data_IF_362645414714
#
_entry.id   IF_362645414714
#
_cell.length_a   1.000
_cell.length_b   1.000
_cell.length_c   1.000
_cell.angle_alpha   90.00
_cell.angle_beta   90.00
_cell.angle_gamma   90.00
#
_symmetry.space_group_name_H-M   'P 1'
#
loop_
_entity.id
_entity.type
_entity.pdbx_description
1 polymer ?
#
# COMPACT_ATOMS: atom_id res chain seq x y z
N UNK A 1 -87.29 -39.49 63.12
CA UNK A 1 -86.85 -38.43 62.90
C UNK A 1 -85.75 -38.49 63.62
N UNK A 2 -84.38 -38.14 62.81
CA UNK A 2 -83.28 -37.94 63.46
C UNK A 2 -82.13 -37.75 62.33
N UNK A 3 -81.29 -36.41 62.23
CA UNK A 3 -80.58 -36.36 61.65
C UNK A 3 -79.26 -36.68 61.95
N UNK A 4 -78.67 -37.50 60.95
CA UNK A 4 -77.39 -37.78 61.24
C UNK A 4 -76.01 -36.49 60.32
N UNK A 5 -75.42 -35.58 61.60
CA UNK A 5 -74.27 -35.28 60.83
C UNK A 5 -72.71 -35.63 60.67
N UNK A 6 -72.71 -35.86 59.48
CA UNK A 6 -71.43 -36.26 58.65
C UNK A 6 -70.27 -35.66 58.43
N UNK A 7 -69.32 -35.11 60.03
CA UNK A 7 -68.31 -34.49 59.81
C UNK A 7 -67.28 -34.61 58.32
N UNK A 8 -66.97 -33.44 57.51
CA UNK A 8 -65.75 -34.27 56.74
C UNK A 8 -64.76 -33.27 57.29
N UNK A 9 -63.58 -33.92 56.98
CA UNK A 9 -62.71 -33.80 57.45
C UNK A 9 -61.69 -33.61 56.21
N UNK A 10 -61.32 -32.69 56.15
CA UNK A 10 -60.52 -31.63 54.91
C UNK A 10 -59.11 -32.18 55.35
N UNK A 11 -58.06 -32.73 54.72
CA UNK A 11 -57.34 -33.38 54.51
C UNK A 11 -56.54 -32.50 53.75
N UNK A 12 -55.85 -31.32 54.32
CA UNK A 12 -54.75 -30.90 52.77
C UNK A 12 -53.73 -31.21 52.62
N UNK A 13 -53.61 -31.69 51.94
CA UNK A 13 -52.22 -32.19 51.01
C UNK A 13 -51.46 -30.92 50.12
N UNK A 14 -50.81 -30.47 51.43
CA UNK A 14 -49.67 -29.59 50.88
C UNK A 14 -48.69 -30.19 49.27
N UNK A 15 -49.00 -29.52 48.52
CA UNK A 15 -47.96 -29.71 47.24
C UNK A 15 -47.19 -28.59 47.74
N UNK A 16 -45.70 -29.56 47.91
CA UNK A 16 -44.71 -28.58 47.94
C UNK A 16 -43.75 -28.18 46.44
N UNK A 17 -44.29 -26.87 45.96
CA UNK A 17 -43.84 -26.70 44.72
C UNK A 17 -42.09 -26.48 44.62
N UNK A 18 -41.24 -27.60 44.48
CA UNK A 18 -39.82 -27.09 43.85
C UNK A 18 -40.02 -26.34 42.76
N UNK A 19 -39.09 -25.03 43.20
CA UNK A 19 -38.86 -24.53 41.54
C UNK A 19 -37.50 -24.33 41.82
N UNK A 20 -37.38 -25.41 40.47
CA UNK A 20 -35.52 -25.49 40.34
C UNK A 20 -35.30 -24.33 39.73
N UNK A 21 -34.80 -23.40 39.96
CA UNK A 21 -34.30 -21.86 39.49
C UNK A 21 -32.99 -22.07 38.74
N UNK A 22 -33.16 -22.74 37.52
CA UNK A 22 -32.36 -23.27 36.78
C UNK A 22 -31.47 -21.99 36.30
N UNK A 23 -30.20 -21.58 36.70
CA UNK A 23 -29.72 -20.57 35.90
C UNK A 23 -29.37 -21.28 34.43
N UNK A 24 -30.19 -20.92 33.73
CA UNK A 24 -29.87 -20.90 32.52
C UNK A 24 -28.25 -19.69 32.07
N UNK A 25 -27.09 -19.71 32.28
CA UNK A 25 -26.51 -19.11 31.73
C UNK A 25 -26.63 -18.80 30.37
N UNK A 26 -27.41 -17.87 30.08
CA UNK A 26 -27.51 -17.22 28.67
C UNK A 26 -25.93 -17.30 27.72
N UNK A 27 -25.95 -17.44 26.64
CA UNK A 27 -24.76 -17.10 25.91
C UNK A 27 -24.70 -16.15 25.85
N UNK A 28 -23.52 -15.33 26.60
CA UNK A 28 -22.84 -14.04 26.28
C UNK A 28 -22.67 -13.94 24.52
N UNK A 29 -23.75 -12.87 24.10
CA UNK A 29 -23.54 -12.50 22.71
C UNK A 29 -22.56 -11.97 22.86
N UNK A 30 -21.84 -12.90 21.15
CA UNK A 30 -20.55 -12.39 20.68
C UNK A 30 -20.73 -10.69 20.18
N UNK A 31 -19.81 -10.15 20.59
CA UNK A 31 -19.91 -8.98 20.78
C UNK A 31 -19.71 -8.56 18.94
N UNK A 32 -20.43 -8.94 18.10
CA UNK A 32 -19.67 -8.34 16.83
C UNK A 32 -19.33 -6.76 16.85
N UNK A 33 -17.68 -7.02 16.54
CA UNK A 33 -17.15 -5.94 16.19
C UNK A 33 -18.54 -4.62 15.72
N UNK A 34 -18.21 -3.76 15.53
CA UNK A 34 -19.42 -2.43 14.88
C UNK A 34 -18.21 -2.93 13.52
N UNK A 35 -19.27 -2.45 12.43
CA UNK A 35 -18.63 -2.51 10.88
C UNK A 35 -17.18 -1.70 10.93
N UNK A 36 -17.76 -0.29 11.81
CA UNK A 36 -16.81 1.13 11.76
C UNK A 36 -15.48 0.20 12.56
N UNK A 37 -15.62 -0.45 14.10
CA UNK A 37 -14.30 -1.59 14.13
C UNK A 37 -13.45 -2.29 13.41
N UNK A 38 -14.56 -2.74 12.23
CA UNK A 38 -13.67 -3.70 11.95
C UNK A 38 -13.05 -3.30 10.68
N UNK A 39 -13.73 -2.10 9.93
CA UNK A 39 -12.83 -1.28 9.01
C UNK A 39 -11.73 -0.53 9.27
N UNK A 40 -11.53 0.01 10.67
CA UNK A 40 -10.25 0.77 11.21
C UNK A 40 -9.32 -0.32 11.48
N UNK A 41 -10.05 -1.28 12.03
CA UNK A 41 -8.69 -2.55 12.14
C UNK A 41 -8.54 -2.97 11.14
N UNK A 42 -8.91 -3.45 10.06
CA UNK A 42 -8.43 -3.34 8.08
C UNK A 42 -7.82 -2.38 7.98
N UNK A 43 -7.79 -1.10 7.89
CA UNK A 43 -7.00 -0.14 7.61
C UNK A 43 -5.95 -0.30 8.27
N UNK A 44 -5.81 -0.07 9.82
CA UNK A 44 -4.19 -0.41 10.58
C UNK A 44 -3.66 -1.40 9.83
N UNK A 45 -4.57 -2.53 9.88
CA UNK A 45 -3.04 -3.82 9.47
C UNK A 45 -2.84 -3.47 8.25
N UNK A 46 -3.76 -2.95 6.93
CA UNK A 46 -3.45 -2.37 6.05
C UNK A 46 -2.01 -1.43 5.71
N UNK A 47 -2.49 -0.58 6.05
CA UNK A 47 -0.90 0.39 7.09
C UNK A 47 0.21 -0.07 7.38
N UNK A 48 0.34 -0.93 8.39
CA UNK A 48 1.35 -1.52 8.84
C UNK A 48 2.01 -2.34 8.50
N UNK A 49 1.19 -3.32 7.42
CA UNK A 49 1.91 -4.15 6.26
C UNK A 49 2.40 -3.14 5.01
N UNK A 50 2.21 -1.93 4.72
CA UNK A 50 2.53 -1.03 3.54
C UNK A 50 3.66 -0.24 4.23
N UNK A 51 3.82 -0.27 5.37
CA UNK A 51 5.27 0.42 5.99
C UNK A 51 6.05 -0.62 6.65
N UNK A 52 6.07 -2.05 6.61
CA UNK A 52 6.61 -3.05 6.30
C UNK A 52 7.60 -3.22 4.92
N UNK A 53 6.54 -3.19 3.82
CA UNK A 53 6.80 -3.10 2.76
C UNK A 53 7.62 -1.76 1.93
N UNK A 54 7.64 -1.09 2.78
CA UNK A 54 8.71 -0.07 2.11
C UNK A 54 9.71 0.49 3.05
N UNK A 55 9.68 0.04 4.31
CA UNK A 55 11.26 0.11 5.00
C UNK A 55 11.58 -1.54 4.07
N UNK A 56 11.12 -2.59 3.75
CA UNK A 56 12.25 -3.86 3.05
C UNK A 56 12.93 -2.98 1.76
N UNK A 57 11.68 -2.19 0.85
CA UNK A 57 12.09 -1.47 -0.61
C UNK A 57 13.19 -0.42 -0.28
N UNK A 58 12.95 0.56 0.96
CA UNK A 58 14.34 1.40 1.41
C UNK A 58 15.85 -0.04 1.63
N UNK A 59 15.81 -0.59 2.35
CA UNK A 59 16.70 -1.51 2.55
C UNK A 59 17.70 -2.27 1.04
N UNK A 60 16.18 -2.69 0.12
CA UNK A 60 16.26 -2.98 -1.26
C UNK A 60 17.22 -2.46 -2.14
N UNK A 61 16.39 -1.39 -2.61
CA UNK A 61 17.47 -0.24 -3.05
C UNK A 61 18.54 0.37 -2.72
N UNK A 62 18.78 0.65 -1.37
CA UNK A 62 19.92 1.00 -1.32
C UNK A 62 20.93 -0.02 -0.87
N UNK A 63 20.71 -1.06 -0.96
CA UNK A 63 21.97 -2.37 -1.30
C UNK A 63 22.20 -2.83 -2.50
N UNK A 64 21.39 -2.33 -3.42
CA UNK A 64 21.12 -2.07 -5.07
C UNK A 64 22.60 -1.08 -5.06
N UNK A 65 21.58 0.15 -4.75
CA UNK A 65 22.76 1.53 -4.78
C UNK A 65 24.10 1.34 -4.62
N UNK A 66 24.53 0.32 -3.27
CA UNK A 66 26.10 0.40 -2.86
C UNK A 66 26.38 -0.56 -3.96
N UNK A 67 26.01 -1.54 -4.71
CA UNK A 67 26.81 -2.23 -5.44
C UNK A 67 26.81 -2.07 -6.68
N UNK A 68 26.26 -0.87 -7.14
CA UNK A 68 26.62 -0.23 -8.45
C UNK A 68 27.19 0.61 -8.64
N UNK A 69 28.40 0.79 -9.52
CA UNK A 69 29.25 1.36 -9.77
C UNK A 69 29.27 2.78 -10.69
N UNK A 70 27.97 3.49 -10.40
CA UNK A 70 27.78 5.01 -10.15
C UNK A 70 27.62 5.48 -8.90
N UNK A 71 27.50 6.87 -9.16
CA UNK A 71 27.45 7.69 -7.73
C UNK A 71 26.33 8.27 -7.51
N UNK A 72 25.21 7.68 -6.40
CA UNK A 72 23.83 8.01 -6.29
C UNK A 72 23.42 9.26 -5.50
N UNK A 73 22.75 9.85 -5.34
CA UNK A 73 22.24 10.85 -4.55
C UNK A 73 20.22 10.31 -3.99
N UNK A 74 20.40 10.84 -3.14
CA UNK A 74 19.19 10.37 -2.23
C UNK A 74 18.59 11.45 -2.31
N UNK A 75 16.93 11.02 -2.95
CA UNK A 75 16.15 12.53 -3.42
C UNK A 75 15.33 12.18 -1.98
N UNK A 76 14.55 14.05 -1.67
CA UNK A 76 13.79 13.83 -0.28
C UNK A 76 12.35 12.82 -0.83
N UNK A 77 12.08 12.58 -1.91
CA UNK A 77 10.57 11.76 -1.77
C UNK A 77 11.30 9.73 -1.57
N UNK A 78 12.39 9.59 -1.49
CA UNK A 78 13.30 8.17 -1.03
C UNK A 78 13.60 7.30 -2.28
N UNK A 79 13.53 8.04 -3.28
CA UNK A 79 14.35 7.40 -4.62
C UNK A 79 15.91 7.82 -4.65
N UNK A 80 16.62 6.72 -5.32
CA UNK A 80 17.85 7.30 -5.83
C UNK A 80 18.42 7.45 -6.88
N UNK A 81 18.82 8.96 -7.70
CA UNK A 81 19.32 8.81 -9.03
C UNK A 81 20.72 9.76 -9.28
N UNK A 82 20.99 9.28 -10.08
CA UNK A 82 22.66 9.21 -10.49
C UNK A 82 22.44 9.93 -12.08
N UNK A 83 22.84 10.89 -12.11
CA UNK A 83 22.49 11.75 -13.57
C UNK A 83 24.31 12.00 -14.47
N UNK A 84 23.61 11.71 -15.38
CA UNK A 84 25.15 12.30 -16.61
C UNK A 84 24.41 13.88 -16.77
N UNK A 85 25.19 14.63 -16.33
CA UNK A 85 25.64 15.92 -16.59
C UNK A 85 26.03 16.73 -18.51
N UNK A 86 24.76 17.68 -18.46
CA UNK A 86 25.48 18.18 -19.83
C UNK A 86 25.48 19.38 -19.29
N UNK A 87 26.34 20.20 -19.33
CA UNK A 87 26.72 21.64 -19.25
C UNK A 87 26.15 22.61 -20.11
N UNK A 88 25.66 22.48 -21.10
CA UNK A 88 24.82 23.05 -21.91
C UNK A 88 23.08 22.57 -22.29
N UNK A 89 22.66 21.61 -21.06
CA UNK A 89 21.74 21.58 -22.18
C UNK A 89 20.37 22.39 -21.30
N UNK A 90 19.78 22.54 -22.02
CA UNK A 90 18.58 23.19 -21.55
C UNK A 90 17.52 22.88 -20.94
N UNK A 91 17.49 23.11 -19.58
CA UNK A 91 16.40 22.36 -18.35
C UNK A 91 15.01 22.84 -19.10
N UNK A 92 14.29 21.58 -18.96
CA UNK A 92 13.27 21.49 -19.16
C UNK A 92 12.27 21.83 -17.84
N UNK A 93 10.96 22.39 -18.64
CA UNK A 93 10.10 23.40 -17.77
C UNK A 93 8.57 22.78 -17.78
N UNK A 94 7.79 22.70 -16.75
CA UNK A 94 6.73 22.24 -16.75
C UNK A 94 5.92 22.57 -18.24
N UNK A 95 4.99 21.77 -18.31
CA UNK A 95 4.41 21.31 -19.63
C UNK A 95 5.66 21.60 -20.70
N UNK A 96 6.90 21.28 -20.87
CA UNK A 96 7.15 21.29 -22.38
C UNK A 96 7.25 19.52 -22.60
N UNK A 97 6.91 19.24 -24.11
CA UNK A 97 6.69 17.96 -24.37
C UNK A 97 8.29 17.53 -24.78
N UNK A 98 8.87 16.49 -24.64
CA UNK A 98 10.28 15.98 -24.78
C UNK A 98 9.40 14.46 -25.49
N UNK A 99 10.55 14.14 -26.31
CA UNK A 99 10.88 12.71 -26.78
C UNK A 99 11.82 12.15 -25.55
N UNK A 100 11.12 11.09 -25.07
CA UNK A 100 12.01 10.30 -24.28
C UNK A 100 12.37 8.81 -24.42
N UNK A 101 13.52 8.17 -24.13
CA UNK A 101 13.69 7.22 -23.85
C UNK A 101 13.25 6.44 -22.76
N UNK A 102 12.61 5.40 -22.10
CA UNK A 102 12.51 5.07 -20.94
C UNK A 102 12.52 3.49 -20.87
N UNK A 103 13.53 3.04 -19.82
CA UNK A 103 13.69 1.61 -19.75
C UNK A 103 13.59 1.86 -18.53
N UNK A 104 12.82 0.87 -18.33
CA UNK A 104 12.59 -0.04 -16.86
C UNK A 104 13.01 -1.43 -16.62
N UNK A 105 13.45 -1.63 -15.29
CA UNK A 105 14.07 -3.25 -15.31
C UNK A 105 13.83 -3.16 -14.02
N UNK A 106 12.94 -4.70 -13.21
CA UNK A 106 13.21 -5.20 -11.79
C UNK A 106 15.04 -4.89 -11.17
N UNK A 107 14.83 -4.68 -10.04
CA UNK A 107 16.30 -4.73 -9.36
C UNK A 107 17.30 -5.81 -9.40
N UNK A 108 16.78 -7.22 -9.88
CA UNK A 108 17.71 -8.19 -10.48
C UNK A 108 17.76 -8.36 -11.69
N UNK A 109 17.52 -7.03 -12.45
CA UNK A 109 17.99 -6.85 -13.96
C UNK A 109 16.67 -7.22 -14.82
N UNK A 110 15.73 -8.08 -14.82
CA UNK A 110 14.76 -8.03 -15.33
C UNK A 110 14.02 -6.94 -16.06
N UNK A 111 13.76 -7.00 -17.47
CA UNK A 111 13.34 -5.88 -18.41
C UNK A 111 11.97 -5.75 -18.19
N UNK A 112 11.21 -4.61 -17.84
CA UNK A 112 9.88 -4.48 -17.56
C UNK A 112 9.29 -3.63 -18.84
N UNK A 113 9.59 -2.80 -18.87
CA UNK A 113 9.61 -2.22 -20.32
C UNK A 113 10.43 -1.65 -21.01
N UNK A 114 10.46 -0.95 -22.52
CA UNK A 114 11.46 -0.03 -23.11
C UNK A 114 10.30 0.80 -24.03
N UNK A 115 10.52 2.24 -23.63
CA UNK A 115 9.38 2.78 -24.56
C UNK A 115 10.79 3.84 -24.81
N UNK A 116 10.15 4.24 -26.15
CA UNK A 116 10.47 5.43 -26.94
C UNK A 116 9.00 6.26 -26.55
N UNK A 117 9.11 7.41 -26.76
CA UNK A 117 7.71 8.17 -26.90
C UNK A 117 7.84 9.94 -26.09
N UNK A 118 6.61 10.61 -26.68
CA UNK A 118 6.83 12.09 -26.62
C UNK A 118 5.94 12.51 -25.11
N UNK A 119 6.61 13.05 -24.06
CA UNK A 119 6.24 13.17 -22.62
C UNK A 119 6.12 14.42 -22.19
N UNK A 120 5.00 14.76 -21.23
CA UNK A 120 5.04 16.54 -20.87
C UNK A 120 5.19 16.43 -19.65
N UNK A 121 6.44 17.51 -19.54
CA UNK A 121 7.00 17.35 -18.43
C UNK A 121 5.88 17.55 -17.31
N UNK A 122 5.94 17.15 -16.14
CA UNK A 122 4.91 17.53 -14.50
C UNK A 122 3.09 17.17 -15.24
N UNK A 123 2.46 16.45 -15.94
CA UNK A 123 1.83 16.34 -16.52
C UNK A 123 0.82 15.78 -15.38
N UNK A 124 1.50 14.63 -14.46
CA UNK A 124 1.22 13.92 -13.50
C UNK A 124 0.80 12.28 -13.98
N UNK A 125 0.70 11.63 -15.05
CA UNK A 125 0.29 10.61 -15.66
C UNK A 125 2.01 9.64 -15.22
N UNK A 126 2.92 10.30 -14.69
CA UNK A 126 4.51 9.40 -14.48
C UNK A 126 4.19 9.51 -13.22
N UNK A 127 5.17 8.39 -12.63
CA UNK A 127 4.90 7.92 -11.05
C UNK A 127 5.82 9.44 -10.51
N UNK A 128 6.22 9.07 -9.85
CA UNK A 128 6.80 10.57 -9.07
C UNK A 128 8.42 10.73 -8.90
N UNK A 129 9.10 9.59 -9.08
CA UNK A 129 10.46 9.32 -9.04
C UNK A 129 10.38 9.76 -10.88
N UNK A 130 10.18 9.37 -11.86
CA UNK A 130 10.20 10.27 -13.36
C UNK A 130 10.02 11.59 -13.33
N UNK A 131 8.63 12.08 -12.89
CA UNK A 131 8.12 13.42 -12.82
C UNK A 131 9.53 13.78 -12.26
N UNK A 132 9.85 14.02 -10.81
CA UNK A 132 10.87 14.73 -10.29
C UNK A 132 11.77 14.52 -11.01
N UNK A 133 12.50 14.00 -11.40
CA UNK A 133 13.84 13.61 -12.21
C UNK A 133 13.90 14.50 -13.36
N UNK A 134 12.47 14.54 -14.15
CA UNK A 134 11.90 15.61 -15.43
C UNK A 134 12.36 16.65 -14.83
N UNK A 135 12.15 17.35 -14.19
CA UNK A 135 11.94 18.64 -13.64
C UNK A 135 13.94 18.93 -13.32
N UNK A 136 15.01 17.97 -13.12
CA UNK A 136 15.99 18.30 -12.85
C UNK A 136 16.81 17.95 -14.18
N UNK A 137 16.63 17.61 -15.18
CA UNK A 137 17.23 16.89 -16.42
C UNK A 137 17.06 18.15 -17.46
N UNK A 138 17.80 18.27 -18.79
CA UNK A 138 17.70 18.92 -19.84
C UNK A 138 17.63 18.15 -20.93
N UNK A 139 18.20 18.64 -22.28
CA UNK A 139 17.69 18.10 -23.50
C UNK A 139 19.25 17.32 -23.66
N UNK A 140 18.92 16.24 -23.90
CA UNK A 140 20.14 15.25 -24.55
C UNK A 140 21.17 14.84 -22.54
N UNK A 141 20.31 15.07 -21.75
CA UNK A 141 20.54 14.43 -20.69
C UNK A 141 20.13 12.85 -20.48
N UNK A 142 21.04 12.24 -19.74
CA UNK A 142 20.33 10.71 -19.16
C UNK A 142 20.28 10.82 -17.52
N UNK A 143 19.64 10.27 -17.22
CA UNK A 143 19.47 9.89 -15.73
C UNK A 143 18.78 8.18 -15.42
N UNK A 144 19.84 7.82 -14.28
CA UNK A 144 19.70 6.45 -13.60
C UNK A 144 19.04 6.62 -12.08
N UNK A 145 17.33 6.15 -12.27
CA UNK A 145 16.75 6.66 -11.05
C UNK A 145 16.52 4.77 -10.35
N UNK A 146 17.26 4.77 -9.20
CA UNK A 146 16.78 3.54 -8.26
C UNK A 146 15.27 4.11 -7.31
N UNK A 147 14.28 3.53 -7.90
CA UNK A 147 12.88 3.58 -7.32
C UNK A 147 12.11 2.49 -5.71
N UNK A 148 11.98 2.57 -4.96
CA UNK A 148 11.70 2.13 -4.45
C UNK A 148 9.49 1.97 -5.34
N UNK A 149 9.11 0.72 -4.98
CA UNK A 149 7.74 0.81 -5.50
C UNK A 149 6.64 1.80 -4.86
N UNK A 150 6.59 2.60 -3.62
CA UNK A 150 5.73 3.83 -3.40
C UNK A 150 6.01 5.29 -4.23
N UNK A 151 7.24 5.13 -4.76
CA UNK A 151 7.95 6.09 -5.55
C UNK A 151 7.52 5.77 -7.10
N UNK A 152 7.60 4.81 -7.17
CA UNK A 152 7.09 4.09 -8.67
C UNK A 152 5.74 4.28 -8.96
N UNK A 153 4.95 3.02 -8.99
CA UNK A 153 3.54 2.05 -9.14
C UNK A 153 3.21 1.80 -8.52
N UNK A 154 3.26 1.85 -7.30
CA UNK A 154 2.79 1.72 -5.94
C UNK A 154 1.96 0.49 -5.51
N UNK A 155 1.16 0.40 -5.23
CA UNK A 155 0.28 -0.58 -4.67
C UNK A 155 -0.09 -1.62 -5.71
N UNK A 156 -0.85 -0.89 -6.70
CA UNK A 156 -1.60 -1.99 -7.84
C UNK A 156 -0.56 -2.37 -8.67
N UNK A 157 0.01 -1.42 -9.06
CA UNK A 157 1.14 -1.57 -10.50
C UNK A 157 0.12 -1.01 -11.44
N UNK A 158 0.90 -1.63 -12.75
CA UNK A 158 -0.05 -2.04 -14.01
C UNK A 158 0.35 -3.21 -15.01
N UNK A 159 -0.24 -3.05 -15.78
CA UNK A 159 -0.53 -4.57 -16.86
C UNK A 159 0.83 -5.12 -17.07
N UNK A 160 2.25 -4.26 -16.94
CA UNK A 160 3.22 -4.73 -17.14
C UNK A 160 4.22 -4.72 -15.81
N UNK A 161 3.95 -4.20 -14.74
CA UNK A 161 4.77 -4.05 -13.71
C UNK A 161 3.44 -4.20 -12.17
N UNK A 162 4.17 -5.41 -11.30
CA UNK A 162 3.00 -6.44 -10.35
C UNK A 162 3.65 -5.23 -9.54
N UNK A 163 2.43 -5.02 -8.53
CA UNK A 163 2.33 -4.49 -7.15
C UNK A 163 3.48 -4.65 -6.52
N UNK A 164 4.02 -3.52 -6.13
CA UNK A 164 5.22 -3.61 -4.87
C UNK A 164 6.43 -3.89 -5.31
N UNK A 165 6.88 -3.57 -6.68
CA UNK A 165 7.86 -3.81 -7.52
C UNK A 165 8.90 -2.51 -7.40
N UNK A 166 10.09 -2.56 -6.93
CA UNK A 166 11.00 -2.02 -6.45
C UNK A 166 11.65 -1.99 -8.06
N UNK A 167 11.66 -0.89 -8.83
CA UNK A 167 12.55 -0.81 -10.69
C UNK A 167 13.73 0.81 -10.21
N UNK A 168 14.54 -0.37 -10.98
CA UNK A 168 15.74 0.60 -11.76
C UNK A 168 15.22 0.97 -13.64
N UNK A 169 15.23 2.49 -13.62
CA UNK A 169 14.72 3.09 -14.55
C UNK A 169 15.89 4.17 -14.80
N UNK A 170 15.92 3.99 -16.31
CA UNK A 170 16.93 4.97 -16.93
C UNK A 170 16.48 5.87 -18.26
N UNK A 171 16.56 7.15 -18.25
CA UNK A 171 15.82 8.29 -18.69
C UNK A 171 16.68 8.36 -19.48
N UNK A 172 16.68 8.61 -20.65
CA UNK A 172 17.76 9.34 -21.70
C UNK A 172 16.14 10.49 -22.41
N UNK A 173 16.99 12.24 -22.33
CA UNK A 173 15.88 12.61 -23.27
C UNK A 173 16.58 13.28 -24.62
N UNK A 174 15.87 13.09 -25.31
CA UNK A 174 16.61 13.18 -26.78
C UNK A 174 16.93 15.15 -27.03
N UNK A 175 17.62 15.04 -27.59
CA UNK A 175 18.28 16.27 -28.15
C UNK A 175 17.83 17.60 -28.59
N UNK A 176 16.52 16.67 -29.30
CA UNK A 176 15.62 17.50 -30.58
C UNK A 176 13.87 17.34 -29.67
#
# INVERSE_FOLDING_TARGET
MRRLGIGYRLLVMGYGLVVMVGCTQQPQPVRRLSEKQEVDSALMAQMAFNMQMASAADQACSNWVKNDSATYVLDEFGFWYSKTVNLYADSLQAGDAVGMHLQMAELNGQMLADIEDIFTVGSGDLPVAINRSLKQMGRGEQMRIVAPWYTAYGTEGTQLIKPYTNIVITLTINKE
#
